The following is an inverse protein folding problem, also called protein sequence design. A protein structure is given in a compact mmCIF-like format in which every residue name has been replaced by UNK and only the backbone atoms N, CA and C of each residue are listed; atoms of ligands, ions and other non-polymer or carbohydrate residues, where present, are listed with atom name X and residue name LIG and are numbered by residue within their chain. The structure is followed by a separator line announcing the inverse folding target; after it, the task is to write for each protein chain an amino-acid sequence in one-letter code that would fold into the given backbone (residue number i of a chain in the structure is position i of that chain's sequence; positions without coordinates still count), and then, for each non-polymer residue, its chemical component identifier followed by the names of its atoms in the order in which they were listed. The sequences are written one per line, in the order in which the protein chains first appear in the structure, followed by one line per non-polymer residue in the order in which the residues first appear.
data_IF_816647100158
#
_entry.id   IF_816647100158
#
_cell.length_a   1.000
_cell.length_b   1.000
_cell.length_c   1.000
_cell.angle_alpha   90.00
_cell.angle_beta   90.00
_cell.angle_gamma   90.00
#
_symmetry.space_group_name_H-M   'P 1'
#
loop_
_entity.id
_entity.type
_entity.pdbx_description
1 polymer ?
#
# COMPACT_ATOMS: atom_id res chain seq x y z
N UNK A 1 -0.35 -8.39 -9.51
CA UNK A 1 1.28 -8.30 -8.95
C UNK A 1 1.80 -7.62 -10.72
N UNK A 2 1.19 -8.09 -11.52
CA UNK A 2 1.68 -7.82 -13.35
C UNK A 2 0.82 -6.37 -13.06
N UNK A 3 1.87 -4.89 -13.72
CA UNK A 3 1.40 -3.73 -14.18
C UNK A 3 0.98 -3.83 -15.00
N UNK A 4 -0.25 -3.43 -15.81
CA UNK A 4 -0.85 -2.19 -14.67
C UNK A 4 -1.63 -3.01 -13.39
N UNK A 5 -1.28 -3.01 -12.25
CA UNK A 5 -2.01 -3.95 -11.45
C UNK A 5 -2.99 -3.57 -11.15
N UNK A 6 -3.71 -2.61 -10.44
CA UNK A 6 -5.43 -2.62 -10.12
C UNK A 6 -5.95 -2.82 -11.45
N UNK A 7 -5.31 -2.76 -12.84
CA UNK A 7 -6.45 -2.84 -14.34
C UNK A 7 -6.15 -4.13 -14.45
N UNK A 8 -5.41 -4.82 -14.34
CA UNK A 8 -4.97 -6.30 -14.72
C UNK A 8 -5.78 -6.89 -13.65
N UNK A 9 -5.88 -6.54 -12.19
CA UNK A 9 -6.57 -7.15 -11.48
C UNK A 9 -8.13 -7.19 -11.82
N UNK A 10 -8.56 -5.97 -12.51
CA UNK A 10 -10.21 -5.21 -12.66
C UNK A 10 -10.32 -6.65 -13.86
N UNK A 11 -9.68 -6.37 -14.32
CA UNK A 11 -9.67 -7.50 -16.02
C UNK A 11 -10.37 -8.93 -15.72
N UNK A 12 -9.42 -9.37 -14.87
CA UNK A 12 -9.27 -10.88 -14.42
C UNK A 12 -10.53 -10.92 -13.66
N UNK A 13 -11.13 -9.95 -12.83
CA UNK A 13 -12.05 -10.10 -12.23
C UNK A 13 -13.16 -10.32 -13.38
N UNK A 14 -13.01 -9.53 -14.01
CA UNK A 14 -14.36 -9.46 -14.82
C UNK A 14 -13.98 -10.87 -15.64
N UNK A 15 -13.10 -11.37 -15.82
CA UNK A 15 -13.13 -12.30 -16.55
C UNK A 15 -13.24 -13.85 -15.78
N UNK A 16 -13.62 -13.39 -14.35
CA UNK A 16 -13.95 -14.69 -13.88
C UNK A 16 -14.99 -14.67 -12.53
N UNK A 17 -16.15 -14.40 -13.17
CA UNK A 17 -17.82 -13.75 -12.50
C UNK A 17 -17.81 -14.89 -11.69
N UNK A 18 -17.45 -16.09 -11.37
CA UNK A 18 -17.40 -16.93 -10.46
C UNK A 18 -16.80 -16.70 -9.19
N UNK A 19 -15.66 -16.02 -9.30
CA UNK A 19 -15.16 -15.86 -8.02
C UNK A 19 -15.44 -14.77 -7.18
N UNK A 20 -15.59 -14.72 -6.45
CA UNK A 20 -16.59 -13.46 -5.55
C UNK A 20 -15.40 -11.94 -5.52
N UNK A 21 -16.38 -11.03 -5.54
CA UNK A 21 -15.06 -10.02 -5.82
C UNK A 21 -14.05 -9.70 -4.53
N UNK A 22 -14.63 -9.80 -3.36
CA UNK A 22 -13.83 -10.02 -2.12
C UNK A 22 -12.85 -10.33 -2.39
N UNK A 23 -12.14 -11.95 -3.16
CA UNK A 23 -10.98 -12.29 -3.12
C UNK A 23 -10.47 -11.82 -4.55
N UNK A 24 -10.49 -10.78 -4.88
CA UNK A 24 -9.49 -9.89 -5.73
C UNK A 24 -8.98 -9.15 -5.35
N UNK A 25 -7.34 -9.13 -5.49
CA UNK A 25 -6.85 -8.52 -4.26
C UNK A 25 -5.17 -7.96 -5.20
N UNK A 26 -5.08 -6.46 -5.59
CA UNK A 26 -4.02 -5.49 -5.69
C UNK A 26 -3.00 -5.67 -5.24
N UNK A 27 -1.42 -5.70 -5.47
CA UNK A 27 -0.52 -5.75 -4.60
C UNK A 27 -0.35 -3.95 -4.50
N UNK A 28 -0.24 -3.32 -3.30
CA UNK A 28 0.71 -2.49 -3.45
C UNK A 28 1.42 -2.50 -1.92
N UNK A 29 1.45 -3.42 -1.59
CA UNK A 29 2.37 -3.51 -0.22
C UNK A 29 4.21 -3.29 -0.46
N UNK A 30 4.54 -2.80 -1.63
CA UNK A 30 5.50 -2.24 -2.07
C UNK A 30 5.82 -1.06 -2.02
N UNK A 31 4.75 -0.33 -2.49
CA UNK A 31 4.59 1.29 -2.14
C UNK A 31 4.60 1.19 -0.31
N UNK A 32 3.73 0.83 0.05
CA UNK A 32 3.62 0.73 1.72
C UNK A 32 5.03 0.38 2.04
N UNK A 33 5.48 -0.58 2.15
CA UNK A 33 6.92 -1.04 2.40
C UNK A 33 7.94 0.07 1.86
N UNK A 34 8.24 1.29 0.52
CA UNK A 34 9.05 2.38 0.79
C UNK A 34 8.60 3.31 0.89
N UNK A 35 7.33 3.60 1.57
CA UNK A 35 6.76 4.84 2.29
C UNK A 35 7.01 4.54 3.87
N UNK A 36 6.92 3.62 3.93
CA UNK A 36 7.80 3.27 5.72
C UNK A 36 9.07 3.45 5.85
N UNK A 37 10.07 2.96 4.56
CA UNK A 37 11.31 3.00 5.03
C UNK A 37 11.83 4.66 5.24
N UNK A 38 10.77 5.66 4.19
CA UNK A 38 10.81 6.60 3.90
C UNK A 38 10.68 7.26 5.22
N UNK A 39 9.99 7.44 5.70
CA UNK A 39 9.47 7.51 7.25
C UNK A 39 10.51 6.98 8.05
N UNK A 40 10.98 5.98 8.37
CA UNK A 40 11.99 5.44 9.07
C UNK A 40 12.98 5.93 9.22
N UNK A 41 13.55 6.02 7.67
CA UNK A 41 15.17 6.81 7.09
C UNK A 41 15.31 8.62 7.93
N UNK A 42 14.12 9.04 7.77
CA UNK A 42 13.94 10.37 8.21
C UNK A 42 13.94 10.71 9.44
N UNK A 43 13.41 9.56 10.25
CA UNK A 43 13.15 9.76 11.75
C UNK A 43 14.49 8.56 12.43
N UNK A 44 15.48 8.25 11.86
CA UNK A 44 16.27 7.50 12.23
C UNK A 44 15.84 6.38 13.19
N UNK A 45 14.67 5.52 13.04
CA UNK A 45 14.15 4.73 13.54
C UNK A 45 14.06 3.34 12.12
N UNK A 46 13.50 2.09 13.52
CA UNK A 46 13.58 1.22 12.13
C UNK A 46 12.45 0.71 11.63
N UNK A 47 12.28 0.61 10.48
CA UNK A 47 10.43 0.13 9.51
C UNK A 47 9.98 -0.39 10.27
N UNK A 48 9.81 -1.42 11.53
CA UNK A 48 8.47 -2.05 12.21
C UNK A 48 8.62 -1.08 13.28
N UNK A 49 9.08 -0.06 13.34
CA UNK A 49 8.72 1.22 14.35
C UNK A 49 7.62 2.02 13.85
N UNK A 50 7.50 2.00 12.61
CA UNK A 50 6.75 2.56 11.65
C UNK A 50 5.25 1.63 11.05
N UNK A 51 3.99 2.40 11.62
CA UNK A 51 3.05 1.28 11.11
C UNK A 51 2.18 2.47 10.27
N UNK A 52 0.64 1.43 9.70
CA UNK A 52 -0.36 2.29 9.33
C UNK A 52 -0.41 3.19 8.48
N UNK A 53 1.01 3.00 7.16
CA UNK A 53 1.03 4.07 6.43
C UNK A 53 -0.25 3.10 5.40
N UNK A 54 -0.55 4.06 4.71
CA UNK A 54 -1.90 4.03 3.71
C UNK A 54 -1.34 4.06 2.22
N UNK A 55 -1.23 3.46 1.40
CA UNK A 55 -1.24 3.71 0.23
C UNK A 55 -2.91 3.86 -0.51
N UNK A 56 -3.13 4.88 -1.06
CA UNK A 56 -4.03 5.09 -1.34
C UNK A 56 -4.34 4.95 -3.06
N UNK A 57 -5.27 4.23 -4.01
CA UNK A 57 -5.62 4.73 -5.13
C UNK A 57 -4.93 3.67 -5.85
N UNK A 58 -4.19 3.62 -7.08
CA UNK A 58 -3.49 3.00 -7.86
C UNK A 58 -2.26 2.83 -7.89
N UNK A 59 -1.79 1.31 -8.26
CA UNK A 59 -0.20 1.46 -7.98
C UNK A 59 0.40 1.82 -9.21
N UNK A 60 0.55 3.60 -8.88
CA UNK A 60 1.21 4.22 -10.31
C UNK A 60 1.71 5.20 -9.45
N UNK A 61 2.15 6.37 -10.41
CA UNK A 61 2.63 7.76 -10.01
C UNK A 61 1.81 8.65 -9.60
N UNK A 62 0.27 7.98 -9.69
CA UNK A 62 -1.14 9.18 -9.34
C UNK A 62 -1.46 8.23 -7.57
N UNK A 63 -0.83 7.02 -6.97
CA UNK A 63 -0.71 6.59 -5.67
C UNK A 63 -0.82 8.00 -4.98
N UNK A 64 -1.25 7.72 -3.64
CA UNK A 64 -0.98 8.76 -2.29
C UNK A 64 -0.70 7.88 -1.17
N UNK A 65 0.54 7.97 -0.86
CA UNK A 65 1.40 7.76 0.48
C UNK A 65 0.76 8.22 1.62
N UNK A 66 0.23 7.57 2.29
CA UNK A 66 -0.36 8.72 3.50
C UNK A 66 0.11 8.47 4.67
N UNK A 67 1.40 9.65 5.12
CA UNK A 67 1.87 9.49 6.41
C UNK A 67 0.48 9.46 7.42
N UNK A 68 0.02 10.89 7.18
CA UNK A 68 -1.06 11.23 8.22
C UNK A 68 -1.82 10.49 9.25
N UNK A 69 -1.73 9.29 8.75
CA UNK A 69 -2.29 8.19 9.45
C UNK A 69 -1.74 7.39 10.04
N UNK A 70 -0.58 7.65 9.67
CA UNK A 70 0.89 6.48 9.98
C UNK A 70 1.10 7.08 11.53
N UNK A 71 1.97 5.85 12.32
CA UNK A 71 2.25 6.32 13.63
C UNK A 71 3.85 5.73 13.81
N UNK A 72 5.19 6.71 14.44
CA UNK A 72 6.02 5.67 14.87
C UNK A 72 6.16 5.79 15.97
N UNK A 73 6.80 4.90 16.65
CA UNK A 73 6.79 4.49 17.92
C UNK A 73 5.39 4.89 18.61
N UNK A 74 4.30 4.60 17.92
CA UNK A 74 2.87 4.63 18.83
C UNK A 74 2.61 5.97 18.44
N UNK A 75 3.27 7.21 17.95
CA UNK A 75 3.54 8.84 17.94
C UNK A 75 2.39 8.88 16.28
N UNK A 76 1.61 9.86 16.23
CA UNK A 76 1.19 10.50 15.16
C UNK A 76 2.60 10.87 14.12
N UNK A 77 2.89 10.21 13.27
CA UNK A 77 4.06 10.38 11.87
C UNK A 77 4.46 11.91 12.07
N UNK A 78 3.50 12.35 11.20
CA UNK A 78 3.63 14.04 11.32
C UNK A 78 4.45 14.66 12.34
N UNK A 79 4.08 14.22 13.50
CA UNK A 79 4.71 15.04 14.84
C UNK A 79 5.79 14.92 15.07
N UNK A 80 6.29 13.36 15.25
CA UNK A 80 7.82 13.02 14.77
C UNK A 80 8.57 13.36 13.40
N UNK A 81 8.21 13.29 12.59
CA UNK A 81 8.50 13.89 11.47
C UNK A 81 8.90 15.30 11.27
N UNK A 82 7.42 16.34 12.17
CA UNK A 82 7.58 17.53 12.09
C UNK A 82 8.30 18.62 11.17
N UNK A 83 7.92 17.98 9.99
CA UNK A 83 8.65 18.29 8.43
C UNK A 83 7.00 18.64 7.61
N UNK A 84 6.39 19.17 7.54
CA UNK A 84 5.25 19.34 6.56
C UNK A 84 5.88 19.49 4.95
N UNK A 85 7.00 20.14 4.81
CA UNK A 85 7.37 20.67 3.41
C UNK A 85 8.02 19.84 2.94
N UNK A 86 8.86 18.42 3.55
CA UNK A 86 9.16 17.20 3.43
C UNK A 86 8.22 16.29 2.87
N UNK A 87 7.04 16.05 3.83
CA UNK A 87 6.56 15.41 3.58
C UNK A 87 5.39 15.58 2.48
N UNK A 88 5.33 16.58 1.78
CA UNK A 88 4.07 16.83 0.68
C UNK A 88 5.37 16.75 -0.16
N UNK A 89 6.76 17.58 -0.23
CA UNK A 89 7.51 17.59 -1.68
C UNK A 89 8.65 16.94 -1.84
N UNK A 90 8.81 16.25 -0.71
CA UNK A 90 9.84 14.69 -1.06
C UNK A 90 9.54 13.48 -1.14
N UNK A 91 8.62 13.50 0.35
CA UNK A 91 8.44 12.03 0.95
C UNK A 91 6.94 11.73 -0.37
N UNK A 92 5.73 12.37 -0.90
CA UNK A 92 4.74 11.64 -1.51
C UNK A 92 5.27 11.70 -2.74
N UNK A 93 6.40 12.64 -3.69
CA UNK A 93 7.03 12.06 -4.56
C UNK A 93 7.78 11.33 -5.18
N UNK A 94 8.96 10.85 -3.80
CA UNK A 94 9.50 9.97 -3.77
C UNK A 94 9.12 8.48 -3.92
N UNK A 95 8.34 8.86 -3.19
CA UNK A 95 7.15 7.19 -3.24
C UNK A 95 6.78 6.82 -4.16
N UNK A 96 5.76 7.81 -4.97
CA UNK A 96 5.02 7.58 -6.41
C UNK A 96 5.87 7.61 -7.30
N UNK A 97 7.45 8.09 -7.57
CA UNK A 97 8.54 7.54 -8.50
C UNK A 97 9.50 6.65 -8.54
N UNK A 98 9.24 5.97 -7.53
CA UNK A 98 10.20 5.18 -6.68
C UNK A 98 10.61 3.89 -7.95
N UNK A 99 9.69 3.55 -8.57
CA UNK A 99 9.61 2.45 -9.28
C UNK A 99 10.09 2.99 -10.40
N UNK A 100 9.75 4.11 -11.14
CA UNK A 100 10.38 4.57 -12.19
C UNK A 100 12.41 4.86 -11.93
N UNK A 101 12.47 5.42 -10.40
CA UNK A 101 14.01 5.35 -10.16
C UNK A 101 14.43 4.00 -10.52
N UNK A 102 13.53 3.35 -9.80
CA UNK A 102 14.24 2.12 -9.70
C UNK A 102 14.97 1.12 -11.15
N UNK A 103 13.71 1.54 -12.07
CA UNK A 103 14.33 1.28 -13.57
C UNK A 103 15.37 1.81 -14.43
N UNK A 104 15.31 3.32 -14.00
CA UNK A 104 16.25 4.29 -14.25
C UNK A 104 18.11 3.69 -13.71
N UNK A 105 18.37 3.37 -12.54
CA UNK A 105 18.94 2.77 -11.77
C UNK A 105 19.60 1.93 -12.19
N UNK A 106 18.88 0.72 -12.80
CA UNK A 106 18.83 -0.67 -12.87
C UNK A 106 18.97 -1.31 -14.40
N UNK A 107 18.17 -0.68 -15.02
CA UNK A 107 17.65 -0.99 -16.57
C UNK A 107 16.65 -1.87 -16.22
N UNK A 108 16.19 -2.20 -15.31
CA UNK A 108 15.30 -3.20 -14.81
C UNK A 108 13.96 -3.07 -13.71
N UNK A 109 12.95 -3.55 -13.98
CA UNK A 109 12.23 -3.03 -12.32
C UNK A 109 12.57 -4.13 -11.57
N UNK A 110 11.96 -3.94 -10.32
CA UNK A 110 12.45 -4.40 -8.69
C UNK A 110 12.04 -5.65 -8.88
N UNK A 111 13.13 -6.63 -8.32
CA UNK A 111 12.82 -8.17 -8.60
C UNK A 111 12.49 -8.79 -7.27
N UNK A 112 13.63 -8.63 -5.90
CA UNK A 112 13.51 -9.19 -4.56
C UNK A 112 12.36 -8.90 -4.00
N UNK A 113 12.49 -7.44 -3.80
CA UNK A 113 11.69 -6.78 -3.28
C UNK A 113 10.34 -6.81 -3.25
N UNK A 114 9.75 -6.91 -4.61
CA UNK A 114 8.69 -6.32 -5.35
C UNK A 114 7.85 -8.37 -4.83
N UNK A 115 8.60 -9.02 -4.77
CA UNK A 115 8.77 -10.88 -4.59
C UNK A 115 8.27 -10.92 -2.99
N UNK A 116 9.29 -10.46 -2.24
CA UNK A 116 8.94 -10.20 -0.71
C UNK A 116 7.42 -9.28 -0.59
N UNK A 117 7.21 -8.43 -0.81
CA UNK A 117 6.25 -7.71 -0.76
C UNK A 117 4.77 -8.52 -1.49
N UNK A 118 5.02 -9.20 -2.08
CA UNK A 118 4.05 -10.15 -2.90
C UNK A 118 3.54 -11.61 -1.29
N UNK A 119 4.80 -11.88 -0.97
CA UNK A 119 4.70 -12.58 0.19
C UNK A 119 3.85 -12.20 1.33
N UNK A 120 4.58 -11.06 1.70
CA UNK A 120 3.96 -10.03 2.53
C UNK A 120 2.60 -9.73 2.99
N UNK A 121 2.00 -9.65 1.22
CA UNK A 121 -0.11 -9.25 1.15
C UNK A 121 -0.31 -10.40 1.43
N UNK A 122 0.43 -12.12 0.81
CA UNK A 122 -0.28 -13.03 0.98
C UNK A 122 -0.69 -13.07 2.63
N UNK A 123 1.14 -13.14 3.23
CA UNK A 123 1.05 -13.04 4.82
C UNK A 123 -0.37 -12.59 5.64
N UNK A 124 -0.59 -10.86 5.29
CA UNK A 124 -0.98 -9.99 5.87
C UNK A 124 -3.05 -9.93 5.65
N UNK A 125 -2.87 -10.90 4.67
CA UNK A 125 -4.95 -11.46 3.94
C UNK A 125 -4.56 -12.76 4.36
N UNK A 126 -3.69 -13.81 5.06
CA UNK A 126 -3.99 -14.96 5.46
C UNK A 126 -3.78 -14.63 6.82
N UNK A 127 -3.29 -13.60 7.70
CA UNK A 127 -3.60 -13.79 9.45
C UNK A 127 -4.14 -12.43 9.89
N UNK A 128 -4.22 -12.93 11.29
CA UNK A 128 -4.83 -11.59 11.55
C UNK A 128 -4.10 -10.86 12.02
N UNK A 129 -4.35 -9.10 11.00
CA UNK A 129 -3.97 -7.94 11.57
C UNK A 129 -4.28 -7.59 13.09
N UNK A 130 -3.21 -7.03 13.72
CA UNK A 130 -3.14 -6.63 15.10
C UNK A 130 -4.16 -5.60 15.27
N UNK A 131 -4.78 -5.61 16.63
CA UNK A 131 -5.62 -4.81 17.21
C UNK A 131 -5.02 -3.11 16.61
N UNK A 132 -5.62 -2.36 15.93
CA UNK A 132 -5.19 -1.25 15.57
C UNK A 132 -4.44 -0.81 14.61
N UNK A 133 -3.68 -2.05 13.93
CA UNK A 133 -3.07 -1.78 12.85
C UNK A 133 -3.84 -2.35 11.50
N UNK A 134 -3.57 -1.87 10.66
CA UNK A 134 -4.09 -2.35 9.11
C UNK A 134 -2.73 -2.16 7.80
N UNK A 135 -3.26 -2.47 6.85
CA UNK A 135 -2.26 -2.84 5.49
C UNK A 135 -3.13 -2.17 4.15
N UNK A 136 -2.17 -1.95 3.48
CA UNK A 136 -2.85 -1.82 2.09
C UNK A 136 -2.52 -2.55 0.96
N UNK A 137 -3.56 -2.77 0.43
CA UNK A 137 -3.96 -3.74 -0.54
C UNK A 137 -4.90 -2.71 -1.46
N UNK A 138 -5.00 -3.21 -2.67
CA UNK A 138 -5.89 -3.03 -3.83
C UNK A 138 -7.08 -4.07 -3.64
N UNK A 139 -8.34 -3.81 -3.26
CA UNK A 139 -9.71 -4.60 -3.70
C UNK A 139 -10.53 -3.90 -4.43
N UNK A 140 -11.69 -4.96 -4.29
CA UNK A 140 -12.84 -3.95 -5.33
C UNK A 140 -13.66 -3.20 -4.41
N UNK A 141 -13.61 -1.93 -4.91
CA UNK A 141 -14.18 -0.97 -3.88
C UNK A 141 -16.30 -1.13 -3.80
N UNK A 142 -16.81 -0.95 -3.05
CA UNK A 142 -18.11 -0.98 -2.98
C UNK A 142 -18.59 0.56 -2.98
N UNK A 143 -17.87 1.87 -2.66
CA UNK A 143 -17.91 3.32 -2.24
C UNK A 143 -17.75 3.43 -1.08
N UNK A 144 -16.65 2.53 -0.58
CA UNK A 144 -15.96 3.02 0.41
C UNK A 144 -15.06 4.25 0.29
N UNK A 145 -14.54 5.08 1.58
CA UNK A 145 -13.89 6.41 1.66
C UNK A 145 -14.74 6.74 -0.06
N UNK A 146 -16.00 6.81 -0.19
CA UNK A 146 -16.22 7.84 -1.69
C UNK A 146 -15.77 7.13 -2.75
N UNK A 147 -15.02 6.28 -2.89
CA UNK A 147 -14.45 5.64 -4.24
C UNK A 147 -15.46 5.09 -5.17
N UNK A 148 -15.37 5.25 -6.72
CA UNK A 148 -16.81 4.68 -7.36
C UNK A 148 -16.64 3.04 -7.27
N UNK A 149 -18.06 2.32 -7.29
CA UNK A 149 -18.13 1.02 -7.21
C UNK A 149 -17.41 -0.01 -8.36
N UNK A 150 -17.08 -1.18 -7.65
CA UNK A 150 -16.56 -1.93 -8.39
C UNK A 150 -15.31 -1.67 -9.42
N UNK A 151 -14.39 -0.59 -9.08
CA UNK A 151 -13.26 -0.27 -8.96
C UNK A 151 -12.14 -1.30 -8.19
N UNK A 152 -11.07 -1.59 -8.72
CA UNK A 152 -9.78 -1.88 -8.23
C UNK A 152 -9.00 -0.62 -7.72
N UNK A 153 -9.17 -0.40 -6.38
CA UNK A 153 -8.26 0.83 -5.64
C UNK A 153 -7.69 0.45 -4.17
N UNK A 154 -6.46 0.67 -3.92
CA UNK A 154 -5.71 0.54 -2.55
C UNK A 154 -6.74 1.40 -1.43
N UNK A 155 -7.14 0.43 -0.39
CA UNK A 155 -7.66 0.66 0.56
C UNK A 155 -6.92 0.33 1.62
N UNK A 156 -7.17 1.33 2.82
CA UNK A 156 -6.67 0.18 4.44
C UNK A 156 -7.17 -0.82 4.99
N UNK A 157 -6.84 -1.93 4.70
CA UNK A 157 -7.69 -2.89 5.19
C UNK A 157 -7.21 -3.93 6.56
N UNK A 158 -7.85 -4.75 7.01
CA UNK A 158 -7.39 -5.56 7.95
C UNK A 158 -7.79 -7.43 7.71
N UNK A 159 -7.21 -8.19 8.57
CA UNK A 159 -7.69 -9.46 8.07
C UNK A 159 -7.95 -9.53 9.64
N UNK A 160 -9.27 -10.30 9.52
CA UNK A 160 -9.90 -11.01 10.82
C UNK A 160 -10.47 -12.08 10.36
N UNK A 161 -10.30 -13.67 10.91
CA UNK A 161 -11.33 -14.90 10.66
C UNK A 161 -11.12 -14.89 9.56
N UNK A 162 -9.77 -15.10 8.96
CA UNK A 162 -9.77 -14.77 7.08
C UNK A 162 -10.68 -13.93 6.50
N UNK A 163 -11.24 -12.89 6.38
CA UNK A 163 -11.60 -12.08 6.05
C UNK A 163 -10.55 -11.21 5.97
N UNK A 164 -10.84 -10.40 4.56
CA UNK A 164 -10.25 -8.81 4.35
C UNK A 164 -11.10 -7.60 4.97
N UNK A 165 -10.82 -7.27 5.50
CA UNK A 165 -12.02 -5.97 5.98
C UNK A 165 -11.39 -4.73 5.63
N UNK A 166 -12.16 -3.73 5.34
CA UNK A 166 -11.90 -2.69 5.47
C UNK A 166 -12.05 -1.79 6.37
N UNK A 167 -11.12 -0.97 6.83
CA UNK A 167 -10.84 -0.45 8.21
C UNK A 167 -11.68 0.73 8.44
#
# INVERSE_FOLDING_TARGET
VGNPCNTNCWIAKQSAPSIPADRWFAMTMLDQHRATYQLANKTGVLSRDVKNVVIWGNHSSTQYPDAYNATINGKPAVEVVNDKDWLENDFIPTVQKRGAAVIAARGASSAASAANAAIDTVYALSTPTPKGEWFSVGVCSNGEYGTPKGIITSLPVRTEDGNCLLY
#
